data_IF_493522047955
#
_entry.id   IF_493522047955
#
_cell.length_a   1.000
_cell.length_b   1.000
_cell.length_c   1.000
_cell.angle_alpha   90.00
_cell.angle_beta   90.00
_cell.angle_gamma   90.00
#
_symmetry.space_group_name_H-M   'P 1'
#
loop_
_entity.id
_entity.type
_entity.pdbx_description
1 polymer ?
#
# COMPACT_ATOMS: atom_id res chain seq x y z
N UNK A 1 -11.27 -30.76 28.11
CA UNK A 1 -11.62 -29.44 28.87
C UNK A 1 -10.78 -28.34 29.15
N UNK A 2 -11.03 -27.18 28.53
CA UNK A 2 -10.69 -25.77 29.07
C UNK A 2 -9.51 -25.21 29.73
N UNK A 3 -8.47 -24.67 28.50
CA UNK A 3 -8.65 -23.75 28.39
C UNK A 3 -7.47 -22.53 29.35
N UNK A 4 -6.30 -22.11 29.58
CA UNK A 4 -5.77 -20.75 30.04
C UNK A 4 -4.33 -20.18 28.70
N UNK A 5 -5.01 -20.22 27.16
CA UNK A 5 -4.71 -18.65 26.88
C UNK A 5 -3.66 -18.25 26.86
N UNK A 6 -2.31 -18.77 25.66
CA UNK A 6 -1.54 -18.55 25.29
C UNK A 6 -1.37 -16.72 25.11
N UNK A 7 -0.43 -15.77 26.13
CA UNK A 7 -0.43 -14.38 25.82
C UNK A 7 -0.61 -14.42 24.47
N UNK A 8 -2.01 -13.43 23.89
CA UNK A 8 -2.02 -12.82 22.63
C UNK A 8 -0.99 -11.65 22.97
N UNK A 9 -0.02 -11.66 22.22
CA UNK A 9 0.75 -10.14 22.48
C UNK A 9 0.16 -9.41 21.80
N UNK A 10 0.34 -8.23 23.13
CA UNK A 10 -0.66 -6.96 22.64
C UNK A 10 0.19 -6.04 21.72
N UNK A 11 1.37 -5.97 20.95
CA UNK A 11 2.12 -5.45 19.98
C UNK A 11 1.32 -6.16 18.53
N UNK A 12 0.66 -6.99 18.44
CA UNK A 12 0.12 -7.77 16.96
C UNK A 12 -1.42 -7.51 17.48
N UNK A 13 -2.00 -6.85 18.13
CA UNK A 13 -3.24 -6.12 17.85
C UNK A 13 -2.86 -4.38 18.06
N UNK A 14 -3.32 -3.74 17.03
CA UNK A 14 -2.36 -2.53 16.38
C UNK A 14 -3.06 -1.41 17.67
N UNK A 15 -2.67 -1.33 18.64
CA UNK A 15 -2.88 -0.65 20.05
C UNK A 15 -1.78 0.38 20.25
N UNK A 16 -0.37 -0.05 19.70
CA UNK A 16 1.04 0.97 19.94
C UNK A 16 0.86 0.91 18.25
N UNK A 17 1.28 2.25 17.80
CA UNK A 17 2.23 2.70 16.53
C UNK A 17 1.35 1.51 15.04
N UNK A 18 0.77 2.43 14.23
CA UNK A 18 0.26 1.74 13.21
C UNK A 18 2.03 1.37 12.12
N UNK A 19 1.94 -0.30 13.01
CA UNK A 19 3.37 -0.57 11.43
C UNK A 19 2.59 -1.29 10.07
N UNK A 20 3.33 -0.62 9.38
CA UNK A 20 3.09 -1.36 7.90
C UNK A 20 2.94 -2.84 7.59
N UNK A 21 2.20 -3.05 7.01
CA UNK A 21 1.63 -4.77 7.16
C UNK A 21 1.86 -4.92 5.82
N UNK A 22 2.99 -5.37 4.70
CA UNK A 22 3.75 -5.95 3.98
C UNK A 22 2.42 -7.38 3.56
N UNK A 23 2.08 -7.59 2.56
CA UNK A 23 1.48 -9.16 1.65
C UNK A 23 1.91 -9.21 0.72
N UNK A 24 2.89 -8.37 0.03
CA UNK A 24 3.60 -9.33 -0.92
C UNK A 24 4.77 -8.58 -1.28
N UNK A 25 5.87 -9.95 -0.80
CA UNK A 25 7.57 -9.86 -1.04
C UNK A 25 7.64 -8.81 -1.95
N UNK A 26 8.47 -8.65 -2.00
CA UNK A 26 9.63 -7.79 -3.21
C UNK A 26 9.89 -8.78 -4.59
N UNK A 27 9.75 -9.81 -4.13
CA UNK A 27 9.76 -10.83 -5.65
C UNK A 27 8.51 -11.63 -5.94
N UNK A 28 7.01 -11.17 -5.61
CA UNK A 28 5.94 -11.12 -5.76
C UNK A 28 5.32 -12.12 -5.33
N UNK A 29 5.56 -12.95 -4.38
CA UNK A 29 4.70 -13.95 -3.78
C UNK A 29 4.31 -13.35 -2.90
N UNK A 30 3.45 -14.04 -2.32
CA UNK A 30 2.23 -13.69 -1.41
C UNK A 30 2.50 -13.74 -0.01
N UNK A 31 2.47 -13.23 0.66
CA UNK A 31 2.57 -13.27 2.55
C UNK A 31 0.75 -13.37 2.92
N UNK A 32 0.99 -13.85 4.24
CA UNK A 32 -0.18 -14.21 5.36
C UNK A 32 0.09 -13.96 6.13
N UNK A 33 0.30 -12.35 6.78
CA UNK A 33 0.33 -11.90 7.62
C UNK A 33 -0.63 -11.65 8.89
N UNK A 34 -0.38 -12.25 9.72
CA UNK A 34 -2.11 -13.07 10.96
C UNK A 34 -2.82 -12.04 10.92
N UNK A 35 -4.43 -12.29 10.48
CA UNK A 35 -5.03 -11.05 10.55
C UNK A 35 -5.05 -10.28 9.17
N UNK A 36 -4.67 -10.84 7.94
CA UNK A 36 -4.79 -9.88 6.86
C UNK A 36 -5.31 -11.35 5.94
N UNK A 37 -6.37 -11.06 4.99
CA UNK A 37 -6.32 -12.63 4.20
C UNK A 37 -6.26 -11.71 2.57
N UNK A 38 -5.56 -11.80 1.53
CA UNK A 38 -5.39 -12.08 0.15
C UNK A 38 -6.52 -12.28 -0.88
N UNK A 39 -7.15 -13.70 -0.15
CA UNK A 39 -7.69 -14.77 -0.98
C UNK A 39 -9.45 -14.32 -0.81
N UNK A 40 -9.71 -12.99 0.15
CA UNK A 40 -10.65 -12.35 -0.64
C UNK A 40 -11.08 -11.40 -1.49
N UNK A 41 -9.75 -11.28 -2.11
CA UNK A 41 -9.76 -10.38 -3.55
C UNK A 41 -10.05 -11.45 -4.83
N UNK A 42 -11.00 -11.37 -5.64
CA UNK A 42 -11.39 -12.02 -6.78
C UNK A 42 -10.03 -11.34 -7.54
N UNK A 43 -10.22 -12.69 -8.89
CA UNK A 43 -8.89 -12.37 -10.11
C UNK A 43 -9.14 -11.62 -10.88
N UNK A 44 -10.61 -10.84 -11.36
CA UNK A 44 -11.24 -10.07 -12.20
C UNK A 44 -10.61 -8.74 -11.51
N UNK A 45 -10.84 -8.43 -10.11
CA UNK A 45 -10.45 -7.17 -9.48
C UNK A 45 -8.45 -6.98 -9.61
N UNK A 46 -7.95 -8.63 -8.86
CA UNK A 46 -6.76 -8.18 -9.10
C UNK A 46 -6.02 -7.96 -10.57
N UNK A 47 -6.69 -8.36 -11.51
CA UNK A 47 -6.24 -7.56 -12.80
C UNK A 47 -6.55 -6.46 -13.61
N UNK A 48 -7.74 -5.87 -12.49
CA UNK A 48 -8.08 -4.67 -12.59
C UNK A 48 -7.65 -3.35 -12.38
N UNK A 49 -6.89 -3.91 -11.28
CA UNK A 49 -5.86 -3.43 -10.17
C UNK A 49 -4.89 -2.79 -10.74
N UNK A 50 -4.29 -4.47 -11.30
CA UNK A 50 -2.86 -4.30 -12.34
C UNK A 50 -3.00 -3.57 -13.61
N UNK A 51 -4.05 -3.54 -14.09
CA UNK A 51 -4.32 -2.36 -15.44
C UNK A 51 -4.73 -1.58 -15.11
N UNK A 52 -5.09 -0.89 -13.96
CA UNK A 52 -5.19 0.39 -13.85
C UNK A 52 -3.74 1.46 -13.22
N UNK A 53 -2.77 0.34 -12.48
CA UNK A 53 -1.99 1.01 -12.27
C UNK A 53 -0.82 1.36 -13.66
N UNK A 54 -0.80 0.21 -14.53
CA UNK A 54 0.06 0.23 -15.63
C UNK A 54 -0.23 1.51 -16.80
N UNK A 55 -2.05 1.97 -16.55
CA UNK A 55 -2.59 3.07 -17.15
C UNK A 55 -2.12 4.43 -16.30
N UNK A 56 -2.10 4.18 -15.32
CA UNK A 56 -1.57 5.45 -14.41
C UNK A 56 -0.32 5.96 -14.19
N UNK A 57 1.08 4.76 -14.86
CA UNK A 57 2.08 5.06 -14.91
C UNK A 57 2.54 5.37 -16.69
N UNK A 58 1.73 5.27 -17.30
CA UNK A 58 1.86 5.62 -18.70
C UNK A 58 0.93 6.79 -18.88
N UNK A 59 0.44 7.35 -18.21
CA UNK A 59 -0.35 9.17 -18.35
C UNK A 59 0.83 9.58 -17.14
N UNK A 60 1.48 9.32 -16.28
CA UNK A 60 2.69 9.91 -15.40
C UNK A 60 4.01 10.62 -16.29
N UNK A 61 3.76 9.25 -16.94
CA UNK A 61 5.55 9.35 -18.51
C UNK A 61 4.83 10.92 -19.45
N UNK A 62 3.95 10.65 -20.16
CA UNK A 62 3.17 11.71 -20.87
C UNK A 62 2.99 12.85 -20.13
N UNK A 63 2.69 13.22 -18.78
CA UNK A 63 2.54 14.65 -17.73
C UNK A 63 4.05 14.88 -17.80
N UNK A 64 4.98 14.18 -17.52
CA UNK A 64 6.06 14.52 -17.27
C UNK A 64 6.77 15.05 -18.04
N UNK A 65 6.63 14.56 -19.58
CA UNK A 65 6.84 14.94 -20.65
C UNK A 65 6.32 16.14 -20.97
N UNK A 66 5.09 16.53 -20.70
CA UNK A 66 4.27 17.69 -21.37
C UNK A 66 4.98 18.59 -19.74
N UNK A 67 5.27 18.17 -18.86
CA UNK A 67 5.70 19.41 -17.91
C UNK A 67 7.10 19.55 -18.08
N UNK A 68 8.14 19.00 -19.14
CA UNK A 68 9.31 19.22 -19.22
C UNK A 68 9.25 20.48 -20.57
N UNK A 69 8.34 20.39 -21.50
CA UNK A 69 8.20 21.44 -22.41
C UNK A 69 7.22 22.53 -22.16
N UNK A 70 7.19 22.49 -20.70
CA UNK A 70 6.17 23.90 -20.38
C UNK A 70 4.47 23.97 -20.71
N UNK A 71 3.79 22.42 -21.24
CA UNK A 71 2.41 22.29 -21.77
C UNK A 71 1.45 22.48 -20.09
N UNK A 72 2.47 21.93 -19.33
CA UNK A 72 1.74 21.54 -17.68
C UNK A 72 2.40 22.11 -16.57
N UNK A 73 1.78 22.84 -15.76
CA UNK A 73 2.26 23.38 -14.65
C UNK A 73 3.08 22.65 -13.75
N UNK A 74 4.01 22.76 -12.89
CA UNK A 74 4.48 21.56 -11.48
C UNK A 74 3.32 20.98 -10.59
N UNK A 75 2.87 19.88 -10.46
CA UNK A 75 2.41 19.06 -9.14
C UNK A 75 2.46 20.11 -8.36
N UNK A 76 1.76 20.58 -7.57
CA UNK A 76 1.65 20.77 -6.16
C UNK A 76 2.45 19.97 -5.59
N UNK A 77 3.88 20.25 -4.78
CA UNK A 77 4.40 19.19 -3.19
C UNK A 77 3.52 19.42 -2.35
N UNK A 78 3.18 18.05 -1.69
CA UNK A 78 2.72 17.89 -0.45
C UNK A 78 3.49 18.60 0.58
N UNK A 79 3.43 19.77 1.17
CA UNK A 79 4.19 20.07 2.54
C UNK A 79 4.22 18.91 3.52
N UNK A 80 5.63 18.92 3.65
CA UNK A 80 6.21 17.48 4.88
C UNK A 80 5.30 18.15 6.42
N UNK A 81 4.22 17.49 7.05
CA UNK A 81 4.31 17.49 8.38
C UNK A 81 5.42 17.66 9.26
N UNK A 82 5.47 18.86 9.29
CA UNK A 82 6.64 19.22 10.46
C UNK A 82 6.24 18.89 11.55
N UNK A 83 6.51 17.82 12.53
CA UNK A 83 5.93 17.79 13.48
C UNK A 83 6.95 18.62 14.79
N UNK A 84 6.20 18.70 15.27
CA UNK A 84 6.80 20.18 16.22
C UNK A 84 7.55 19.68 17.51
N UNK A 85 8.23 19.77 18.58
CA UNK A 85 9.45 18.98 19.13
C UNK A 85 8.57 18.75 20.66
#
# INVERSE_FOLDING_TARGET
MNVHNEVMDPERTGLGEPHPVQMISPSGERLSPNGYELDTLEMTELMTMYRSMVLLRRSDQEATALQRQGELGPRPRRPGSRTPP
#
